data_IF_886604297374
#
_entry.id   IF_886604297374
#
_cell.length_a   1.000
_cell.length_b   1.000
_cell.length_c   1.000
_cell.angle_alpha   90.00
_cell.angle_beta   90.00
_cell.angle_gamma   90.00
#
_symmetry.space_group_name_H-M   'P 1'
#
loop_
_entity.id
_entity.type
_entity.pdbx_description
1 polymer ?
#
# COMPACT_ATOMS: atom_id res chain seq x y z
N UNK A 1 20.14 -5.08 -0.32
CA UNK A 1 19.22 -4.91 0.43
C UNK A 1 18.28 -4.25 0.11
N UNK A 2 16.89 -4.32 0.60
CA UNK A 2 15.50 -3.80 0.40
C UNK A 2 15.33 -2.81 -0.21
N UNK A 3 15.61 -1.72 0.07
CA UNK A 3 16.12 -0.28 -0.32
C UNK A 3 16.92 -0.23 -1.52
N UNK A 4 18.12 -1.01 -1.66
CA UNK A 4 18.28 -0.98 -2.93
C UNK A 4 17.67 -1.49 -4.39
N UNK A 5 16.96 -2.44 -4.30
CA UNK A 5 15.80 -2.61 -5.13
C UNK A 5 15.17 -1.77 -5.56
N UNK A 6 14.56 -1.40 -4.87
CA UNK A 6 13.45 -0.31 -4.77
C UNK A 6 14.30 1.44 -5.71
N UNK A 7 15.60 1.23 -5.12
CA UNK A 7 16.42 2.36 -6.13
C UNK A 7 16.66 2.10 -7.41
N UNK A 8 17.37 0.68 -8.07
CA UNK A 8 17.13 0.15 -9.16
C UNK A 8 16.08 0.26 -9.73
N UNK A 9 15.42 -0.15 -9.08
CA UNK A 9 14.02 0.11 -10.08
C UNK A 9 13.24 1.65 -10.37
N UNK A 10 13.73 2.31 -9.77
CA UNK A 10 13.35 3.76 -9.66
C UNK A 10 14.05 4.68 -10.57
N UNK A 11 15.35 4.08 -10.73
CA UNK A 11 16.18 4.80 -11.83
C UNK A 11 16.06 4.36 -13.38
N UNK A 12 15.37 3.23 -13.76
CA UNK A 12 14.43 2.31 -14.75
C UNK A 12 13.07 3.74 -15.16
N UNK A 13 12.68 4.04 -13.84
CA UNK A 13 11.48 4.93 -14.47
C UNK A 13 11.81 6.55 -13.96
N UNK A 14 12.95 6.79 -14.17
CA UNK A 14 13.60 8.48 -14.28
C UNK A 14 13.33 9.08 -13.01
N UNK A 15 13.48 8.18 -11.79
CA UNK A 15 12.88 8.73 -10.33
C UNK A 15 13.57 8.55 -9.31
N UNK A 16 13.83 9.55 -8.70
CA UNK A 16 14.91 8.96 -7.32
C UNK A 16 14.42 9.34 -6.24
N UNK A 17 13.58 8.23 -5.20
CA UNK A 17 12.51 8.27 -4.25
C UNK A 17 13.76 8.08 -3.08
N UNK A 18 13.29 8.86 -1.96
CA UNK A 18 14.06 8.49 -0.76
C UNK A 18 13.53 7.69 0.29
N UNK A 19 13.68 6.22 -0.05
CA UNK A 19 13.40 5.16 0.41
C UNK A 19 13.57 5.03 2.24
N UNK A 20 13.07 4.46 2.95
CA UNK A 20 12.88 3.87 4.43
C UNK A 20 12.26 2.97 4.57
N UNK A 21 12.91 1.92 5.59
CA UNK A 21 11.85 0.83 6.26
C UNK A 21 12.13 0.72 7.19
N UNK A 22 10.43 0.47 7.87
CA UNK A 22 10.30 -0.03 9.32
C UNK A 22 9.98 -1.14 9.72
N UNK A 23 10.45 -1.89 10.52
CA UNK A 23 10.08 -3.41 11.04
C UNK A 23 8.80 -3.00 11.85
N UNK A 24 7.91 -3.84 11.46
CA UNK A 24 6.67 -3.87 12.63
C UNK A 24 6.79 -5.12 13.35
N UNK A 25 6.03 -5.00 14.44
CA UNK A 25 6.37 -6.12 15.15
C UNK A 25 5.10 -7.55 14.82
N UNK A 26 5.78 -8.76 14.73
CA UNK A 26 5.03 -9.78 14.52
C UNK A 26 3.97 -10.00 15.26
N UNK A 27 2.55 -10.98 14.53
CA UNK A 27 1.85 -11.58 15.91
C UNK A 27 0.97 -10.64 16.28
N UNK A 28 1.61 -8.69 16.71
CA UNK A 28 0.84 -7.73 17.20
C UNK A 28 0.32 -6.89 16.16
N UNK A 29 -1.09 -7.12 15.82
CA UNK A 29 -1.51 -6.17 14.70
C UNK A 29 -2.09 -5.02 15.03
N UNK A 30 -2.25 -4.32 16.60
CA UNK A 30 -2.46 -3.29 17.11
C UNK A 30 -1.60 -2.33 17.44
N UNK A 31 -0.14 -3.02 17.55
CA UNK A 31 0.97 -2.11 17.42
C UNK A 31 1.76 -2.05 16.44
N UNK A 32 1.43 -2.69 15.57
CA UNK A 32 1.56 -2.85 14.03
C UNK A 32 0.91 -1.16 13.50
N UNK A 33 -0.87 -1.50 13.55
CA UNK A 33 -1.12 -0.89 13.22
C UNK A 33 -0.94 0.46 13.58
N UNK A 34 -1.31 1.30 15.00
CA UNK A 34 -0.44 1.99 15.20
C UNK A 34 0.59 3.07 14.98
N UNK A 35 1.67 2.24 14.85
CA UNK A 35 2.93 2.32 14.26
C UNK A 35 2.88 2.73 13.03
N UNK A 36 1.33 2.25 11.36
CA UNK A 36 1.65 2.85 10.91
C UNK A 36 0.22 4.01 10.52
N UNK A 37 0.10 4.05 11.83
CA UNK A 37 -1.11 5.37 12.03
C UNK A 37 -0.33 6.70 12.22
N UNK A 38 1.01 6.61 13.33
CA UNK A 38 1.47 7.56 13.45
C UNK A 38 1.87 7.61 12.31
N UNK A 39 3.06 7.00 11.20
CA UNK A 39 3.58 7.49 10.47
C UNK A 39 3.00 8.39 8.96
N UNK A 40 1.70 7.58 9.16
CA UNK A 40 0.61 8.27 7.80
C UNK A 40 0.47 9.82 8.81
N UNK A 41 0.30 9.90 9.90
CA UNK A 41 0.08 11.26 10.71
C UNK A 41 0.97 11.89 10.30
N UNK A 42 2.44 11.87 10.34
CA UNK A 42 3.72 12.57 10.33
C UNK A 42 4.00 12.82 8.75
N UNK A 43 3.68 12.08 7.79
CA UNK A 43 3.50 12.31 6.51
C UNK A 43 2.41 12.99 6.10
N UNK A 44 1.35 12.83 6.66
CA UNK A 44 0.27 13.79 6.09
C UNK A 44 0.40 15.48 6.00
N UNK A 45 1.45 15.90 7.21
CA UNK A 45 1.33 17.29 7.99
C UNK A 45 2.11 17.84 6.33
N UNK A 46 3.07 17.66 5.78
CA UNK A 46 3.74 18.13 4.25
C UNK A 46 3.39 17.55 3.10
N UNK A 47 2.68 16.31 2.92
CA UNK A 47 2.37 15.50 1.87
C UNK A 47 0.80 14.89 1.67
N UNK A 48 0.57 14.44 0.57
CA UNK A 48 -0.39 13.42 0.01
C UNK A 48 0.28 12.22 0.29
N UNK A 49 -0.67 11.65 0.85
CA UNK A 49 -0.29 10.34 1.76
C UNK A 49 -1.24 8.91 1.08
N UNK A 50 -0.84 8.10 0.38
CA UNK A 50 -0.92 6.56 -0.27
C UNK A 50 -0.85 5.51 0.43
N UNK A 51 -1.54 4.67 0.74
CA UNK A 51 -1.26 3.69 1.24
C UNK A 51 -1.31 2.73 0.21
N UNK A 52 -0.58 1.26 -0.78
CA UNK A 52 -0.42 0.46 -0.84
C UNK A 52 -0.66 -0.53 0.07
N UNK A 53 -1.72 -1.63 -0.28
CA UNK A 53 -2.25 -3.29 0.74
C UNK A 53 -1.95 -3.96 -0.07
N UNK A 54 -1.42 -4.18 -1.47
CA UNK A 54 -1.06 -5.13 -2.39
C UNK A 54 -1.02 -6.44 -1.57
N UNK A 55 0.49 -6.29 -1.32
CA UNK A 55 1.33 -7.04 -0.45
C UNK A 55 0.87 -6.99 1.19
N UNK A 56 0.21 -7.17 1.75
CA UNK A 56 0.32 -6.46 2.97
C UNK A 56 -0.95 -7.63 3.60
N UNK A 57 -0.93 -8.70 4.60
CA UNK A 57 -1.22 -9.62 5.42
C UNK A 57 -2.85 -8.77 5.56
N UNK A 58 -3.74 -9.76 5.57
CA UNK A 58 -5.17 -8.69 5.80
C UNK A 58 -5.38 -8.67 6.81
N UNK A 59 -5.30 -8.55 7.78
CA UNK A 59 -5.31 -8.13 9.32
C UNK A 59 -4.59 -7.21 9.76
N UNK A 60 -3.02 -6.99 9.06
CA UNK A 60 -2.50 -5.21 9.08
C UNK A 60 -2.82 -4.79 8.02
N UNK A 61 -3.27 -5.00 7.18
CA UNK A 61 -4.31 -3.94 6.42
C UNK A 61 -5.39 -3.56 7.24
N UNK A 62 -6.18 -4.47 8.26
CA UNK A 62 -7.75 -3.94 8.88
C UNK A 62 -7.14 -3.02 10.08
N UNK A 63 -6.15 -3.38 10.46
CA UNK A 63 -5.55 -2.59 11.81
C UNK A 63 -4.41 -1.32 11.49
N UNK A 64 -4.22 -1.01 10.12
CA UNK A 64 -3.97 0.58 9.67
C UNK A 64 -4.77 0.77 9.19
N UNK A 65 -6.08 0.24 8.48
CA UNK A 65 -6.75 1.55 8.11
C UNK A 65 -7.97 2.04 9.46
N UNK A 66 -7.90 0.74 10.63
CA UNK A 66 -8.50 1.18 11.74
C UNK A 66 -7.58 2.42 12.81
N UNK A 67 -6.49 2.09 12.77
CA UNK A 67 -5.44 3.24 13.18
C UNK A 67 -5.25 4.34 12.73
N UNK A 68 -5.84 4.94 11.44
CA UNK A 68 -6.14 5.93 10.64
C UNK A 68 -7.20 6.65 10.57
N UNK A 69 -8.28 6.22 11.38
CA UNK A 69 -9.74 6.86 10.88
C UNK A 69 -10.12 8.12 11.50
N UNK A 70 -8.90 8.96 12.56
CA UNK A 70 -8.93 10.38 12.43
C UNK A 70 -8.06 11.15 11.34
N UNK A 71 -6.95 10.11 11.14
CA UNK A 71 -6.16 10.84 9.86
C UNK A 71 -5.74 10.24 8.46
N UNK A 72 -7.10 9.71 7.96
CA UNK A 72 -7.08 8.70 7.14
C UNK A 72 -5.99 9.30 5.82
N UNK A 73 -4.92 7.96 5.18
CA UNK A 73 -4.16 8.61 4.05
C UNK A 73 -5.23 9.18 3.04
N UNK A 74 -5.04 9.58 1.90
CA UNK A 74 -5.69 10.78 0.94
C UNK A 74 -6.13 9.25 -0.17
N UNK A 75 -5.52 7.96 -0.11
CA UNK A 75 -5.89 7.19 -1.03
C UNK A 75 -5.00 5.93 -0.47
N UNK A 76 -6.06 4.59 -0.68
CA UNK A 76 -5.64 3.64 -0.58
C UNK A 76 -5.45 2.61 -1.79
N UNK A 77 -4.62 2.14 -1.88
CA UNK A 77 -4.54 1.67 -3.76
C UNK A 77 -4.67 0.13 -3.08
N UNK A 78 -4.97 -0.83 -4.03
CA UNK A 78 -4.84 -2.37 -4.00
C UNK A 78 -4.57 -2.43 -5.48
N UNK A 79 -3.86 -3.48 -5.83
CA UNK A 79 -3.76 -3.98 -7.43
C UNK A 79 -4.13 -5.31 -7.62
N UNK A 80 -5.79 -5.48 -7.88
CA UNK A 80 -6.91 -6.21 -8.33
C UNK A 80 -6.46 -6.86 -9.03
N UNK A 81 -6.24 -8.59 -9.39
CA UNK A 81 -5.85 -9.36 -10.28
C UNK A 81 -7.12 -10.09 -10.47
N UNK A 82 -7.76 -10.37 -11.67
CA UNK A 82 -9.40 -11.02 -12.17
C UNK A 82 -8.77 -12.13 -12.78
N UNK A 83 -7.35 -12.82 -12.44
CA UNK A 83 -7.27 -13.76 -13.11
C UNK A 83 -6.73 -15.05 -12.05
N UNK A 84 -6.60 -16.33 -11.88
CA UNK A 84 -6.19 -17.45 -11.35
C UNK A 84 -4.99 -17.97 -12.04
N UNK A 85 -5.13 -17.68 -13.34
CA UNK A 85 -4.12 -18.40 -14.39
C UNK A 85 -2.91 -17.30 -14.34
N UNK A 86 -1.91 -18.20 -13.31
CA UNK A 86 -0.52 -17.33 -13.11
C UNK A 86 0.03 -17.22 -12.50
N UNK A 87 -0.90 -16.74 -11.00
CA UNK A 87 -0.49 -16.58 -9.86
C UNK A 87 0.79 -16.81 -9.18
N UNK A 88 1.23 -18.08 -10.20
CA UNK A 88 2.63 -18.22 -9.37
C UNK A 88 3.47 -17.51 -9.75
N UNK A 89 3.27 -17.00 -10.45
CA UNK A 89 4.13 -15.57 -11.59
C UNK A 89 4.40 -14.39 -10.20
N UNK A 90 5.38 -13.44 -10.32
CA UNK A 90 5.79 -12.31 -9.86
C UNK A 90 5.13 -11.65 -10.65
N UNK A 91 3.95 -10.40 -9.27
CA UNK A 91 3.28 -9.52 -9.92
C UNK A 91 3.88 -8.47 -11.13
N UNK A 92 4.98 -8.42 -11.66
CA UNK A 92 5.24 -7.69 -12.26
C UNK A 92 4.82 -8.42 -13.71
N UNK A 93 5.25 -10.01 -13.94
CA UNK A 93 4.95 -10.83 -15.04
C UNK A 93 3.25 -11.01 -15.40
N UNK A 94 2.73 -10.74 -14.42
CA UNK A 94 1.12 -10.82 -14.74
C UNK A 94 0.61 -10.13 -16.01
N UNK A 95 -0.26 -10.16 -17.20
CA UNK A 95 -0.33 -9.34 -18.28
C UNK A 95 -1.39 -8.20 -17.30
N UNK A 96 -1.00 -7.09 -18.05
CA UNK A 96 -1.41 -5.55 -17.62
C UNK A 96 -3.18 -5.42 -17.97
N UNK A 97 -3.38 -6.14 -18.97
CA UNK A 97 -5.04 -6.18 -18.97
C UNK A 97 -5.79 -7.19 -17.91
N UNK A 98 -5.00 -8.34 -17.21
CA UNK A 98 -5.49 -8.45 -15.71
C UNK A 98 -5.46 -7.69 -14.63
N UNK A 99 -4.91 -6.77 -14.50
CA UNK A 99 -4.38 -5.88 -13.59
C UNK A 99 -5.13 -4.43 -13.76
N UNK A 100 -5.99 -4.41 -12.14
CA UNK A 100 -6.65 -3.48 -11.99
C UNK A 100 -6.62 -2.56 -10.81
N UNK A 101 -5.73 -1.35 -10.97
CA UNK A 101 -5.62 -0.27 -9.62
C UNK A 101 -6.86 0.15 -9.12
N UNK A 102 -6.83 -0.48 -7.90
CA UNK A 102 -8.71 -0.07 -7.59
C UNK A 102 -7.88 1.19 -6.28
N UNK A 103 -8.62 2.25 -6.32
CA UNK A 103 -8.63 3.42 -5.16
C UNK A 103 -9.99 2.84 -4.19
N UNK A 104 -9.64 2.55 -3.08
CA UNK A 104 -10.84 2.44 -2.33
C UNK A 104 -11.59 3.06 -1.56
N UNK A 105 -10.37 4.76 -1.49
CA UNK A 105 -11.46 5.33 -1.20
C UNK A 105 -12.17 6.19 -1.65
N UNK A 106 -11.77 6.21 -3.18
CA UNK A 106 -12.41 6.65 -4.35
C UNK A 106 -13.64 5.96 -4.43
N UNK A 107 -13.86 4.24 -4.87
CA UNK A 107 -14.33 3.76 -4.33
C UNK A 107 -16.14 4.06 -3.85
N UNK A 108 -15.44 3.75 -2.18
CA UNK A 108 -16.03 4.17 -1.13
C UNK A 108 -17.06 5.15 -0.84
N UNK A 109 -16.62 6.61 -1.73
CA UNK A 109 -17.16 7.90 -1.39
C UNK A 109 -18.32 8.25 -3.00
N UNK A 110 -18.59 6.85 -3.96
CA UNK A 110 -19.55 6.61 -4.55
C UNK A 110 -20.23 6.30 -4.29
N UNK A 111 -21.45 6.84 -4.31
CA UNK A 111 -23.06 5.99 -3.69
C UNK A 111 -22.70 4.99 -4.69
N UNK A 112 -23.54 3.77 -4.70
CA UNK A 112 -23.62 3.12 -5.46
C UNK A 112 -25.33 3.53 -5.90
N UNK A 113 -24.44 3.76 -7.70
CA UNK A 113 -25.89 4.55 -8.20
C UNK A 113 -26.61 2.95 -8.65
#
# INVERSE_FOLDING_TARGET
MLDEGYKIISIGYDFEPKISSMILPEGDIISAGMKIGGLIVSLKKENEVALDVTSARKALVVGAILATTENKPDRIYYLMIDTLQDISKPYTMIPRQHQSLIDFRKQARRPQQ
#
